data_IF_601909679724
#
_entry.id   IF_601909679724
#
_cell.length_a   1.000
_cell.length_b   1.000
_cell.length_c   1.000
_cell.angle_alpha   90.00
_cell.angle_beta   90.00
_cell.angle_gamma   90.00
#
_symmetry.space_group_name_H-M   'P 1'
#
loop_
_entity.id
_entity.type
_entity.pdbx_description
1 polymer ?
#
# COMPACT_ATOMS: atom_id res chain seq x y z
N UNK A 1 -6.69 16.29 -3.80
CA UNK A 1 -6.61 14.93 -4.29
C UNK A 1 -4.98 15.31 -3.18
N UNK A 2 -5.13 13.84 -2.96
CA UNK A 2 -3.97 13.05 -1.84
C UNK A 2 -3.42 12.42 -2.37
N UNK A 3 -1.85 11.97 -1.77
CA UNK A 3 -0.84 11.06 -2.22
C UNK A 3 -0.41 10.75 -1.14
N UNK A 4 0.18 9.68 -1.25
CA UNK A 4 1.47 8.80 -0.53
C UNK A 4 2.91 9.03 -0.79
N UNK A 5 3.91 9.31 -0.10
CA UNK A 5 4.88 9.50 -0.17
C UNK A 5 5.89 8.04 0.33
N UNK A 6 5.90 7.92 -1.12
CA UNK A 6 6.78 6.05 -1.13
C UNK A 6 7.65 6.22 -2.47
N UNK A 7 8.49 4.69 -2.50
CA UNK A 7 9.34 4.76 -2.99
C UNK A 7 8.93 4.74 -4.55
N UNK A 8 9.13 5.07 -5.35
CA UNK A 8 9.03 5.80 -6.82
C UNK A 8 8.85 4.15 -7.59
N UNK A 9 9.77 3.84 -7.25
CA UNK A 9 9.18 2.44 -7.77
C UNK A 9 8.53 1.12 -7.67
N UNK A 10 7.90 1.81 -5.97
CA UNK A 10 6.09 0.49 -5.85
C UNK A 10 5.20 1.19 -5.83
N UNK A 11 5.43 2.79 -6.52
CA UNK A 11 4.13 3.12 -7.23
C UNK A 11 3.36 2.20 -8.31
N UNK A 12 2.12 2.30 -7.98
CA UNK A 12 1.94 1.57 -9.41
C UNK A 12 2.33 2.80 -10.74
N UNK A 13 2.10 2.09 -11.96
CA UNK A 13 2.24 2.12 -13.10
C UNK A 13 0.59 3.01 -13.60
N UNK A 14 1.57 4.48 -13.64
CA UNK A 14 0.85 5.63 -14.14
C UNK A 14 -0.02 6.11 -12.47
N UNK A 15 0.11 6.09 -11.34
CA UNK A 15 -0.15 6.54 -10.32
C UNK A 15 1.27 7.92 -9.71
N UNK A 16 2.21 7.54 -10.92
CA UNK A 16 2.91 8.55 -9.91
C UNK A 16 2.65 9.62 -10.40
N UNK A 17 2.55 11.00 -9.34
CA UNK A 17 2.27 12.40 -9.55
C UNK A 17 3.15 13.21 -10.79
N UNK A 18 2.45 13.35 -11.84
CA UNK A 18 3.38 14.31 -12.71
C UNK A 18 4.16 15.17 -12.30
N UNK A 19 3.85 15.89 -11.08
CA UNK A 19 4.00 16.80 -10.32
C UNK A 19 4.87 16.60 -9.48
N UNK A 20 7.00 16.72 -9.73
CA UNK A 20 7.66 15.79 -8.91
C UNK A 20 7.45 17.36 -8.12
N UNK A 21 8.48 16.42 -6.48
CA UNK A 21 8.97 17.32 -5.21
C UNK A 21 7.63 17.61 -4.30
N UNK A 22 6.84 17.03 -4.72
CA UNK A 22 5.48 16.74 -3.98
C UNK A 22 5.74 15.87 -1.82
N UNK A 23 7.03 15.63 -2.25
CA UNK A 23 7.65 14.92 -1.12
C UNK A 23 8.94 15.21 -1.58
N UNK A 24 9.26 16.99 -0.43
CA UNK A 24 10.09 17.65 -0.73
C UNK A 24 11.16 17.06 0.04
N UNK A 25 11.47 16.24 1.66
CA UNK A 25 12.25 16.37 2.87
C UNK A 25 13.44 14.53 2.38
N UNK A 26 12.23 13.85 1.27
CA UNK A 26 12.47 12.36 1.06
C UNK A 26 13.35 12.24 -0.30
N UNK A 27 13.02 12.68 -1.16
CA UNK A 27 13.36 12.84 -2.57
C UNK A 27 14.81 12.38 -2.75
N UNK A 28 15.56 12.36 -1.96
CA UNK A 28 17.31 12.32 -2.01
C UNK A 28 17.15 10.61 -1.90
N UNK A 29 15.98 9.89 -1.39
CA UNK A 29 15.74 8.45 -1.15
C UNK A 29 15.50 7.44 -2.00
N UNK A 30 14.82 8.23 -3.38
CA UNK A 30 13.96 7.49 -4.32
C UNK A 30 12.65 7.70 -4.03
N UNK A 31 12.32 8.63 -2.77
CA UNK A 31 10.60 8.88 -2.63
C UNK A 31 10.11 9.93 -3.91
N UNK A 32 8.55 9.41 -4.16
CA UNK A 32 8.03 10.09 -4.45
C UNK A 32 6.57 10.17 -4.02
N UNK A 33 5.52 11.06 -4.94
CA UNK A 33 4.23 10.89 -5.07
C UNK A 33 3.65 10.29 -5.18
N UNK A 34 2.90 8.87 -4.58
CA UNK A 34 2.07 8.05 -5.70
C UNK A 34 0.26 8.89 -5.20
N UNK A 35 -0.01 9.10 -6.24
CA UNK A 35 -1.23 9.28 -6.35
C UNK A 35 -2.61 8.48 -6.34
N UNK A 36 -3.35 8.18 -6.21
CA UNK A 36 -4.64 7.29 -5.70
C UNK A 36 -4.25 6.36 -4.86
N UNK A 37 -3.24 5.93 -3.97
CA UNK A 37 -3.66 5.30 -2.88
C UNK A 37 -4.47 6.19 -1.86
N UNK A 38 -5.70 5.89 -1.83
CA UNK A 38 -6.65 6.90 -0.86
C UNK A 38 -6.42 6.65 0.20
N UNK A 39 -6.24 7.62 1.15
CA UNK A 39 -6.98 7.26 2.80
C UNK A 39 -8.35 6.28 2.76
N UNK A 40 -8.96 6.10 1.97
CA UNK A 40 -9.90 5.01 1.94
C UNK A 40 -9.70 3.72 1.07
N UNK A 41 -8.55 3.36 0.50
CA UNK A 41 -8.17 2.48 -0.28
C UNK A 41 -8.01 1.48 0.75
N UNK A 42 -8.74 0.82 0.79
CA UNK A 42 -8.79 -0.96 2.08
C UNK A 42 -8.60 -2.11 1.13
N UNK A 43 -8.26 -1.67 0.09
CA UNK A 43 -7.95 -3.23 -0.57
C UNK A 43 -6.61 -3.68 0.08
N UNK A 44 -6.53 -5.21 0.26
CA UNK A 44 -5.20 -5.66 0.71
C UNK A 44 -4.22 -5.70 -0.87
N UNK A 45 -4.50 -6.13 -1.91
CA UNK A 45 -3.97 -6.36 -2.71
C UNK A 45 -3.38 -4.93 -3.61
N UNK A 46 -3.87 -3.67 -2.72
CA UNK A 46 -3.52 -2.37 -3.09
C UNK A 46 -2.61 -1.43 -2.10
N UNK A 47 -2.76 -2.35 -1.12
CA UNK A 47 -1.34 -2.36 0.49
C UNK A 47 -0.16 -3.29 -0.05
N UNK A 48 -0.21 -4.03 -0.74
CA UNK A 48 1.46 -4.78 -1.47
C UNK A 48 0.69 -6.53 -0.44
N UNK A 49 -0.34 -6.40 -0.13
CA UNK A 49 -0.38 -7.95 0.79
C UNK A 49 -1.31 -8.72 -0.04
N UNK A 50 -1.62 -10.04 0.51
CA UNK A 50 -2.28 -10.83 -0.17
C UNK A 50 -3.42 -11.71 0.88
N UNK A 51 -4.56 -11.83 0.62
CA UNK A 51 -5.86 -12.38 0.95
C UNK A 51 -5.06 -13.81 1.57
N UNK A 52 -4.94 -14.28 2.57
CA UNK A 52 -4.87 -15.70 3.14
C UNK A 52 -5.81 -15.93 4.15
N UNK A 53 -5.84 -17.29 3.51
CA UNK A 53 -6.91 -18.25 4.72
C UNK A 53 -6.17 -18.23 6.44
N UNK A 54 -7.48 -17.97 7.09
CA UNK A 54 -7.56 -16.95 8.61
C UNK A 54 -6.41 -17.99 9.29
N UNK A 55 -6.70 -19.57 9.27
CA UNK A 55 -5.52 -20.48 9.85
C UNK A 55 -4.14 -20.30 9.68
N UNK A 56 -3.83 -19.56 8.11
CA UNK A 56 -2.41 -18.78 7.68
C UNK A 56 -1.60 -18.41 8.70
N UNK A 57 -0.46 -18.49 9.26
CA UNK A 57 0.81 -17.94 9.68
C UNK A 57 1.08 -16.12 9.16
N UNK A 58 0.53 -15.38 9.69
CA UNK A 58 1.39 -14.04 9.37
C UNK A 58 1.84 -13.29 10.66
N UNK A 59 3.02 -13.08 10.87
CA UNK A 59 3.15 -11.85 11.61
C UNK A 59 2.23 -10.60 12.41
N UNK A 60 1.38 -10.85 13.52
CA UNK A 60 0.49 -9.50 13.72
C UNK A 60 0.70 -8.19 13.48
N UNK A 61 1.90 -7.61 13.09
CA UNK A 61 2.51 -6.80 12.84
C UNK A 61 2.18 -6.53 11.45
N UNK A 62 2.02 -7.43 10.66
CA UNK A 62 1.52 -7.25 9.19
C UNK A 62 0.22 -7.26 8.70
N UNK A 63 -0.62 -7.65 9.75
CA UNK A 63 -2.06 -8.12 9.40
C UNK A 63 -2.69 -6.79 9.38
N UNK A 64 -3.31 -6.77 8.07
CA UNK A 64 -4.11 -5.30 7.76
C UNK A 64 -5.81 -5.56 7.83
N UNK A 65 -6.16 -5.53 8.93
CA UNK A 65 -7.83 -5.68 9.21
C UNK A 65 -8.92 -5.02 8.73
N UNK A 66 -8.71 -3.68 8.06
CA UNK A 66 -9.39 -3.04 7.47
C UNK A 66 -9.62 -3.61 5.98
N UNK A 67 -8.78 -4.26 5.73
CA UNK A 67 -8.75 -5.50 4.49
C UNK A 67 -10.55 -5.46 3.80
N UNK A 68 -10.79 -5.03 2.81
CA UNK A 68 -12.48 -5.47 2.39
C UNK A 68 -12.71 -6.25 1.12
N UNK A 69 -11.35 -6.82 0.32
CA UNK A 69 -11.29 -7.38 -0.93
C UNK A 69 -10.98 -8.75 -0.78
N UNK A 70 -10.93 -9.18 0.89
CA UNK A 70 -10.10 -10.19 1.85
C UNK A 70 -12.10 -10.92 1.73
N UNK A 71 -12.25 -12.28 2.03
CA UNK A 71 -13.39 -13.09 2.01
C UNK A 71 -13.83 -13.24 3.77
N UNK A 72 -15.06 -13.64 3.80
CA UNK A 72 -15.07 -13.95 5.28
C UNK A 72 -14.45 -14.54 6.21
N UNK A 73 -13.84 -15.89 5.63
CA UNK A 73 -12.63 -16.84 6.04
C UNK A 73 -10.87 -16.19 5.31
N UNK A 74 -11.02 -15.41 5.30
CA UNK A 74 -9.47 -14.97 5.03
C UNK A 74 -8.87 -13.95 5.72
N UNK A 75 -7.91 -13.01 5.64
CA UNK A 75 -7.16 -11.89 6.37
C UNK A 75 -6.13 -11.07 5.34
N UNK A 76 -6.08 -10.37 5.44
CA UNK A 76 -4.75 -9.50 4.41
C UNK A 76 -3.48 -9.58 5.08
N UNK A 77 -2.59 -10.23 4.70
CA UNK A 77 -1.16 -10.36 5.58
C UNK A 77 -0.33 -9.83 4.31
N UNK A 78 0.07 -8.46 4.64
CA UNK A 78 1.45 -7.69 3.95
C UNK A 78 2.35 -8.30 3.96
N UNK A 79 2.59 -8.29 2.09
CA UNK A 79 4.28 -8.92 2.04
C UNK A 79 5.51 -8.37 1.83
N UNK A 80 5.16 -6.73 1.57
CA UNK A 80 6.36 -5.98 1.32
C UNK A 80 6.73 -5.84 3.10
N UNK A 81 7.82 -5.35 4.19
CA UNK A 81 8.54 -5.68 5.13
C UNK A 81 9.16 -4.20 4.96
#
# INVERSE_FOLDING_TARGET
MGGLCTIAADCPKGHLAEKQGLCPNQRKQGIDCCHGVSMKETRCIKHGGACMKQDFYCNPSVIFDEATDCGENEKCCLLMA
#
